data_IF_779854764618
#
_entry.id   IF_779854764618
#
_cell.length_a   1.000
_cell.length_b   1.000
_cell.length_c   1.000
_cell.angle_alpha   90.00
_cell.angle_beta   90.00
_cell.angle_gamma   90.00
#
_symmetry.space_group_name_H-M   'P 1'
#
loop_
_entity.id
_entity.type
_entity.pdbx_description
1 polymer ?
#
# COMPACT_ATOMS: atom_id res chain seq x y z
N UNK A 1 -15.51 11.93 18.58
CA UNK A 1 -15.64 12.65 17.05
C UNK A 1 -17.52 12.83 17.04
N UNK A 2 -17.91 13.52 16.42
CA UNK A 2 -19.13 13.86 16.41
C UNK A 2 -19.94 12.98 15.10
N UNK A 3 -20.91 12.06 15.09
CA UNK A 3 -21.29 11.30 13.51
C UNK A 3 -21.21 12.30 12.34
N UNK A 4 -21.89 13.19 12.15
CA UNK A 4 -21.28 13.93 11.05
C UNK A 4 -20.33 14.40 10.54
N UNK A 5 -18.78 14.33 11.47
CA UNK A 5 -17.82 14.57 11.39
C UNK A 5 -17.23 13.18 10.63
N UNK A 6 -17.44 11.70 11.40
CA UNK A 6 -16.89 11.12 11.24
C UNK A 6 -17.53 10.49 9.50
N UNK A 7 -18.77 10.66 9.39
CA UNK A 7 -19.03 10.60 8.00
C UNK A 7 -18.61 11.00 6.91
N UNK A 8 -18.14 12.52 7.12
CA UNK A 8 -17.62 13.67 6.48
C UNK A 8 -15.99 13.21 6.12
N UNK A 9 -15.22 12.54 7.10
CA UNK A 9 -14.18 11.64 6.94
C UNK A 9 -13.93 10.63 6.49
N UNK A 10 -15.33 9.95 6.03
CA UNK A 10 -15.20 8.55 5.40
C UNK A 10 -15.20 9.19 3.97
N UNK A 11 -15.96 10.07 3.66
CA UNK A 11 -16.00 10.05 1.75
C UNK A 11 -14.90 10.97 1.61
N UNK A 12 -14.11 11.62 2.69
CA UNK A 12 -13.22 12.80 2.39
C UNK A 12 -11.59 11.45 2.14
N UNK A 13 -11.82 10.46 2.98
CA UNK A 13 -11.02 9.22 3.03
C UNK A 13 -11.37 8.18 1.71
N UNK A 14 -12.41 8.31 1.16
CA UNK A 14 -12.59 6.89 0.07
C UNK A 14 -12.40 8.21 -0.89
N UNK A 15 -12.22 9.59 -1.16
CA UNK A 15 -12.45 10.48 -2.95
C UNK A 15 -10.26 10.73 -2.28
N UNK A 16 -9.26 9.98 -1.04
CA UNK A 16 -8.17 10.03 -1.48
C UNK A 16 -7.85 8.93 -1.42
N UNK A 17 -8.58 7.82 -0.86
CA UNK A 17 -7.46 6.62 -1.48
C UNK A 17 -7.89 6.27 -3.64
N UNK A 18 -9.42 6.93 -3.59
CA UNK A 18 -9.85 6.13 -5.34
C UNK A 18 -8.41 7.67 -5.89
N UNK A 19 -8.32 8.65 -5.62
CA UNK A 19 -7.49 9.70 -6.33
C UNK A 19 -5.78 9.93 -5.84
N UNK A 20 -5.28 9.84 -5.07
CA UNK A 20 -3.98 9.38 -4.72
C UNK A 20 -3.58 8.45 -4.52
N UNK A 21 -4.63 7.99 -3.58
CA UNK A 21 -3.80 6.38 -2.83
C UNK A 21 -3.36 5.08 -3.98
N UNK A 22 -4.99 5.34 -5.15
CA UNK A 22 -4.88 4.62 -6.32
C UNK A 22 -3.42 4.90 -6.90
N UNK A 23 -3.04 5.99 -7.59
CA UNK A 23 -1.80 6.43 -8.15
C UNK A 23 -0.74 5.96 -7.47
N UNK A 24 -0.68 6.30 -6.11
CA UNK A 24 0.56 5.56 -5.49
C UNK A 24 0.47 4.43 -5.41
N UNK A 25 -0.41 3.27 -4.96
CA UNK A 25 -0.68 2.19 -5.19
C UNK A 25 -0.05 1.24 -6.62
N UNK A 26 -0.39 2.24 -7.69
CA UNK A 26 -0.37 1.61 -9.18
C UNK A 26 1.09 2.01 -9.30
N UNK A 27 2.03 2.99 -8.95
CA UNK A 27 3.27 3.36 -8.79
C UNK A 27 3.73 2.29 -8.27
N UNK A 28 3.87 2.36 -7.04
CA UNK A 28 4.08 1.00 -6.28
C UNK A 28 4.39 -0.64 -6.76
N UNK A 29 3.17 -0.59 -7.60
CA UNK A 29 2.58 -1.77 -7.61
C UNK A 29 3.42 -2.17 -9.38
N UNK A 30 3.65 -1.42 -10.19
CA UNK A 30 4.59 -1.47 -10.96
C UNK A 30 5.93 -1.81 -10.70
N UNK A 31 6.70 -0.84 -9.98
CA UNK A 31 8.02 -0.87 -9.32
C UNK A 31 8.25 -2.02 -9.03
N UNK A 32 7.17 -2.61 -7.92
CA UNK A 32 6.69 -4.00 -7.41
C UNK A 32 7.30 -5.08 -8.20
N UNK A 33 6.56 -5.33 -9.41
CA UNK A 33 6.65 -6.13 -10.20
C UNK A 33 7.67 -6.02 -10.64
N UNK A 34 8.16 -4.91 -11.81
CA UNK A 34 9.46 -4.84 -12.08
C UNK A 34 10.46 -5.64 -11.31
N UNK A 35 10.45 -5.25 -9.95
CA UNK A 35 11.34 -6.37 -8.91
C UNK A 35 11.29 -7.59 -8.95
N UNK A 36 10.11 -8.08 -8.53
CA UNK A 36 9.81 -9.35 -8.55
C UNK A 36 10.20 -10.01 -9.80
N UNK A 37 10.25 -9.56 -11.13
CA UNK A 37 10.64 -10.23 -12.37
C UNK A 37 12.48 -10.68 -11.81
N UNK A 38 13.05 -9.86 -11.43
CA UNK A 38 14.71 -9.54 -11.61
C UNK A 38 15.01 -10.27 -10.21
N UNK A 39 14.34 -10.80 -8.92
CA UNK A 39 14.19 -11.33 -7.61
C UNK A 39 14.43 -13.06 -8.13
N UNK A 40 13.03 -13.20 -9.36
CA UNK A 40 12.82 -14.34 -8.94
C UNK A 40 13.99 -14.53 -10.32
N UNK A 41 13.72 -14.65 -11.42
CA UNK A 41 15.21 -14.63 -12.01
C UNK A 41 16.63 -15.00 -11.61
N UNK A 42 16.93 -14.16 -10.33
CA UNK A 42 18.34 -14.41 -9.53
C UNK A 42 18.07 -15.20 -8.76
N UNK A 43 16.97 -15.91 -7.82
CA UNK A 43 16.93 -16.71 -7.33
C UNK A 43 16.76 -18.22 -8.29
N UNK A 44 16.33 -18.04 -9.50
CA UNK A 44 16.97 -19.11 -10.35
C UNK A 44 18.22 -19.20 -11.40
N UNK A 45 18.93 -18.71 -10.97
CA UNK A 45 20.33 -18.59 -11.49
C UNK A 45 21.13 -19.15 -10.45
N UNK A 46 20.97 -18.03 -8.77
CA UNK A 46 21.87 -18.68 -7.83
C UNK A 46 21.44 -18.62 -7.08
N UNK A 47 20.11 -19.50 -7.18
CA UNK A 47 19.44 -20.14 -5.73
C UNK A 47 19.69 -19.65 -4.30
N UNK A 48 19.33 -17.97 -4.16
CA UNK A 48 19.21 -17.22 -3.11
C UNK A 48 18.78 -16.38 -3.31
N UNK A 49 18.52 -15.72 -1.93
CA UNK A 49 17.93 -14.56 -1.91
C UNK A 49 17.84 -13.12 -2.30
N UNK A 50 18.77 -13.25 -3.48
CA UNK A 50 19.60 -11.92 -3.65
C UNK A 50 18.60 -10.82 -3.00
N UNK A 51 17.50 -10.36 -3.59
CA UNK A 51 16.27 -9.64 -2.83
C UNK A 51 15.45 -10.16 -1.86
N UNK A 52 16.26 -10.42 -0.76
CA UNK A 52 15.37 -10.57 0.71
C UNK A 52 13.75 -9.83 0.72
N UNK A 53 13.13 -10.61 1.63
CA UNK A 53 11.54 -10.55 1.92
C UNK A 53 11.48 -9.42 3.01
N UNK A 54 13.08 -9.10 3.54
CA UNK A 54 13.12 -8.17 4.46
C UNK A 54 13.55 -6.98 3.54
N UNK A 55 13.87 -6.82 2.19
CA UNK A 55 14.95 -5.47 1.70
C UNK A 55 13.77 -4.48 1.60
N UNK A 56 14.30 -3.13 1.90
CA UNK A 56 13.56 -1.65 1.72
C UNK A 56 12.43 -1.72 0.59
N UNK A 57 12.40 -2.41 -0.82
CA UNK A 57 11.31 -1.98 -1.61
C UNK A 57 10.45 -3.16 -1.14
N UNK A 58 10.34 -4.38 -1.01
CA UNK A 58 9.79 -5.18 -0.28
C UNK A 58 8.88 -4.98 0.79
N UNK A 59 9.58 -3.82 1.31
CA UNK A 59 8.44 -3.39 2.83
C UNK A 59 7.63 -2.00 2.25
N UNK A 60 8.16 -1.47 1.37
CA UNK A 60 7.37 -0.27 0.56
C UNK A 60 6.25 -0.68 -0.23
N UNK A 61 6.71 -2.31 -0.99
CA UNK A 61 5.42 -2.60 -1.91
C UNK A 61 3.85 -3.12 -0.58
N UNK A 62 4.58 -3.75 0.37
CA UNK A 62 3.94 -4.19 1.10
C UNK A 62 3.30 -3.63 2.20
N UNK A 63 3.43 -2.28 2.68
CA UNK A 63 3.15 -0.94 3.80
C UNK A 63 2.55 -0.05 2.88
N UNK A 64 2.17 0.28 1.64
CA UNK A 64 2.02 0.89 0.45
C UNK A 64 0.83 0.16 0.23
N UNK A 65 0.58 -0.68 -0.27
CA UNK A 65 -0.62 -2.06 -0.28
C UNK A 65 -1.80 -1.84 0.92
N UNK A 66 -0.98 -2.41 2.21
CA UNK A 66 -1.63 -2.34 3.41
C UNK A 66 -2.42 -1.01 3.86
N UNK A 67 -1.66 -0.03 3.56
CA UNK A 67 -1.97 1.38 3.63
C UNK A 67 -3.40 1.86 2.97
N UNK A 68 -3.32 1.46 1.28
CA UNK A 68 -4.73 1.82 0.86
C UNK A 68 -6.03 0.83 1.12
N UNK A 69 -5.55 -0.62 1.50
CA UNK A 69 -6.38 -1.26 2.07
C UNK A 69 -6.78 -0.78 3.23
N UNK A 70 -6.35 -0.49 4.41
CA UNK A 70 -6.78 0.31 5.79
C UNK A 70 -7.58 1.02 5.44
N UNK A 71 -7.08 1.90 4.97
CA UNK A 71 -7.91 3.64 4.22
C UNK A 71 -9.25 3.18 3.65
N UNK A 72 -9.30 2.44 2.59
CA UNK A 72 -10.37 1.58 1.78
C UNK A 72 -11.34 1.12 2.82
N UNK A 73 -10.97 0.65 4.27
CA UNK A 73 -11.75 -0.02 4.89
C UNK A 73 -12.37 0.85 5.79
N UNK A 74 -11.61 1.99 6.24
CA UNK A 74 -12.09 3.17 6.84
C UNK A 74 -12.83 3.99 6.60
N UNK A 75 -12.67 4.28 5.43
CA UNK A 75 -13.83 5.25 4.42
C UNK A 75 -14.94 4.35 4.20
N UNK A 76 -14.97 2.46 4.10
CA UNK A 76 -16.29 2.00 3.36
C UNK A 76 -17.11 1.41 4.93
N UNK A 77 -16.18 1.16 6.20
CA UNK A 77 -17.22 0.44 6.88
C UNK A 77 -16.79 1.76 8.39
N UNK A 78 -15.79 2.79 8.83
CA UNK A 78 -15.30 3.34 9.64
C UNK A 78 -14.38 2.74 10.17
N UNK A 79 -14.05 1.23 10.39
CA UNK A 79 -12.94 0.73 10.88
C UNK A 79 -12.03 0.95 9.73
N UNK A 80 -10.78 0.84 10.59
CA UNK A 80 -9.51 1.10 9.76
C UNK A 80 -8.45 2.20 10.49
N UNK A 81 -7.80 2.49 9.16
CA UNK A 81 -6.89 3.58 9.87
C UNK A 81 -6.98 4.71 8.46
N UNK A 82 -6.91 5.78 9.05
CA UNK A 82 -6.82 7.42 8.20
C UNK A 82 -5.93 7.98 8.18
N UNK A 83 -4.97 7.33 8.12
CA UNK A 83 -3.42 7.75 8.29
C UNK A 83 -3.59 7.94 6.67
N UNK A 84 -3.33 9.40 6.84
CA UNK A 84 -2.84 9.95 4.88
C UNK A 84 -1.79 9.64 4.04
N UNK A 85 -0.42 9.32 5.00
CA UNK A 85 0.41 8.62 4.49
C UNK A 85 1.07 7.19 4.62
N UNK A 86 1.98 6.55 3.81
CA UNK A 86 1.95 5.37 3.63
C UNK A 86 2.96 5.40 4.65
N UNK A 87 3.73 4.04 5.94
CA UNK A 87 4.56 4.17 6.84
C UNK A 87 4.79 2.83 6.06
N UNK A 88 6.53 2.48 6.35
CA UNK A 88 6.91 1.01 5.78
C UNK A 88 6.75 -0.15 7.11
N UNK A 89 6.49 -0.99 6.56
CA UNK A 89 5.56 -2.04 7.33
C UNK A 89 6.99 -3.25 8.43
#
# INVERSE_FOLDING_TARGET
MGMRVDALLRIVALLWVYTVGALIASVVGFVGLLWMLVDVIWQLIVGSDGLSSTSTPANWVKGTFMWVAGQTNYALTGSGDLMLLPSPA
#
